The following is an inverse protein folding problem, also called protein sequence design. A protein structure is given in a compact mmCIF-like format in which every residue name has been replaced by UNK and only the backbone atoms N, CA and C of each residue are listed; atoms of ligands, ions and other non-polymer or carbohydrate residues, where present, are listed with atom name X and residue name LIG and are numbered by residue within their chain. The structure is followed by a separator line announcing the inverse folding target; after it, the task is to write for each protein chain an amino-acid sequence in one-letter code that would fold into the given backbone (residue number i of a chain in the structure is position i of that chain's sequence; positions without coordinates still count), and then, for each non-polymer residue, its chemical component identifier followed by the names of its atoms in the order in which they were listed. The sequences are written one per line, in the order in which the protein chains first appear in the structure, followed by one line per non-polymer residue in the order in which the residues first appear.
data_IF_328422553941
#
_entry.id   IF_328422553941
#
_cell.length_a   1.000
_cell.length_b   1.000
_cell.length_c   1.000
_cell.angle_alpha   90.00
_cell.angle_beta   90.00
_cell.angle_gamma   90.00
#
_symmetry.space_group_name_H-M   'P 1'
#
loop_
_entity.id
_entity.type
_entity.pdbx_description
1 polymer ?
#
# COMPACT_ATOMS: atom_id res chain seq x y z
N UNK A 1 -12.69 -5.73 13.71
CA UNK A 1 -13.29 -4.87 14.13
C UNK A 1 -14.57 -4.78 13.31
N UNK A 2 -14.72 -5.23 12.11
CA UNK A 2 -16.51 -5.34 11.52
C UNK A 2 -16.58 -3.50 11.35
N UNK A 3 -15.50 -3.09 10.68
CA UNK A 3 -15.58 -0.98 10.95
C UNK A 3 -15.46 -0.81 9.07
N UNK A 4 -16.08 0.17 8.83
CA UNK A 4 -16.24 0.72 6.94
C UNK A 4 -14.57 0.77 7.09
N UNK A 5 -13.79 0.27 5.85
CA UNK A 5 -12.52 0.41 5.53
C UNK A 5 -12.27 1.83 5.85
N UNK A 6 -13.39 3.13 5.27
CA UNK A 6 -13.26 4.57 5.85
C UNK A 6 -12.53 5.19 6.98
N UNK A 7 -13.60 4.33 7.85
CA UNK A 7 -13.35 4.61 9.58
C UNK A 7 -12.08 4.16 9.70
N UNK A 8 -11.33 3.02 9.36
CA UNK A 8 -10.09 2.47 9.44
C UNK A 8 -9.07 3.86 9.20
N UNK A 9 -9.37 4.06 8.05
CA UNK A 9 -8.25 4.62 7.19
C UNK A 9 -8.41 6.04 8.25
N UNK A 10 -9.44 6.55 8.51
CA UNK A 10 -9.53 8.15 8.99
C UNK A 10 -9.26 7.37 10.52
N UNK A 11 -9.68 6.77 11.40
CA UNK A 11 -9.60 6.66 12.81
C UNK A 11 -7.69 6.11 13.09
N UNK A 12 -7.82 5.29 12.52
CA UNK A 12 -6.63 4.39 12.83
C UNK A 12 -5.56 4.59 11.89
N UNK A 13 -5.13 5.27 10.67
CA UNK A 13 -4.24 5.31 10.04
C UNK A 13 -4.08 6.63 9.66
N UNK A 14 -2.53 6.80 9.61
CA UNK A 14 -2.31 8.83 8.57
C UNK A 14 -1.96 8.09 7.46
N UNK A 15 -2.51 8.91 6.53
CA UNK A 15 -1.87 9.11 5.08
C UNK A 15 -0.18 10.22 5.06
N UNK A 16 0.19 9.73 4.07
CA UNK A 16 1.33 10.45 3.57
C UNK A 16 1.10 10.56 1.97
N UNK A 17 2.26 10.97 1.50
CA UNK A 17 3.33 10.22 0.11
C UNK A 17 4.45 10.01 0.34
N UNK A 18 4.46 8.61 -0.54
CA UNK A 18 6.13 8.37 -0.26
C UNK A 18 6.76 9.13 -0.67
N UNK A 19 8.39 9.25 -0.04
CA UNK A 19 9.24 10.66 -0.56
C UNK A 19 9.70 9.93 -1.48
N UNK A 20 10.11 8.54 -2.13
CA UNK A 20 10.77 8.03 -3.20
C UNK A 20 9.37 8.20 -4.12
N UNK A 21 8.64 6.63 -4.17
CA UNK A 21 7.62 6.38 -4.76
C UNK A 21 6.47 7.43 -5.17
N UNK A 22 6.46 8.77 -4.76
CA UNK A 22 5.52 9.50 -4.84
C UNK A 22 3.67 8.96 -4.62
N UNK A 23 3.92 7.91 -4.68
CA UNK A 23 2.69 7.34 -4.08
C UNK A 23 1.92 7.12 -2.88
N UNK A 24 0.04 7.59 -2.74
CA UNK A 24 -0.08 7.74 -1.33
C UNK A 24 0.55 6.14 -0.93
N UNK A 25 0.45 6.60 0.98
CA UNK A 25 0.75 4.99 1.65
C UNK A 25 -0.26 5.64 2.96
N UNK A 26 -1.16 4.50 2.88
CA UNK A 26 -1.69 4.50 4.51
C UNK A 26 -1.06 3.67 5.42
N UNK A 27 -0.24 4.37 6.51
CA UNK A 27 0.41 3.77 7.52
C UNK A 27 -0.39 3.32 8.93
N UNK A 28 -0.43 2.67 9.77
CA UNK A 28 -1.14 2.71 10.95
C UNK A 28 -0.76 3.94 12.15
N UNK A 29 -1.29 4.62 12.15
CA UNK A 29 -1.25 5.65 13.49
C UNK A 29 -0.80 5.57 14.54
N UNK A 30 0.21 5.53 15.43
CA UNK A 30 0.45 5.34 16.64
C UNK A 30 -0.66 5.96 18.03
N UNK A 31 -0.89 5.67 18.65
CA UNK A 31 -1.50 6.11 19.69
C UNK A 31 -0.93 7.18 20.31
N UNK A 32 -1.18 8.40 20.37
CA UNK A 32 -1.40 9.59 21.30
C UNK A 32 -0.46 9.86 22.17
N UNK A 33 -0.75 9.06 22.95
CA UNK A 33 0.11 9.25 24.41
C UNK A 33 1.14 8.32 24.49
N UNK A 34 1.47 7.39 23.27
CA UNK A 34 2.55 6.61 23.30
C UNK A 34 3.17 6.28 21.92
N UNK A 35 3.87 7.53 21.35
CA UNK A 35 4.38 7.38 20.26
C UNK A 35 4.94 6.13 19.24
N UNK A 36 4.77 5.19 20.27
CA UNK A 36 5.36 3.99 19.76
C UNK A 36 4.97 2.95 19.55
N UNK A 37 3.52 2.72 19.88
CA UNK A 37 2.96 1.78 20.01
C UNK A 37 1.14 1.61 18.87
N UNK A 38 1.30 0.82 18.65
CA UNK A 38 0.15 0.25 17.77
C UNK A 38 -1.10 0.25 18.15
N UNK A 39 -1.65 1.03 17.41
CA UNK A 39 -3.49 1.18 18.04
C UNK A 39 -4.17 0.11 18.52
N UNK A 40 -3.46 -0.99 17.85
CA UNK A 40 -4.16 -2.05 18.38
C UNK A 40 -2.87 -3.10 19.67
N UNK A 41 -2.22 -2.50 20.10
CA UNK A 41 -1.29 -3.22 20.91
C UNK A 41 -2.43 -3.33 22.36
N UNK A 42 -2.95 -3.86 22.92
CA UNK A 42 -3.39 -4.05 24.06
C UNK A 42 -2.60 -4.85 25.41
N UNK A 43 -2.70 -4.63 26.46
CA UNK A 43 -1.63 -5.19 27.12
C UNK A 43 -0.66 -6.46 26.93
N UNK A 44 0.24 -6.00 25.80
CA UNK A 44 0.84 -6.85 24.89
C UNK A 44 1.12 -7.81 24.24
N UNK A 45 -0.61 -7.39 23.73
CA UNK A 45 -1.46 -8.53 22.52
C UNK A 45 -1.65 -7.22 21.52
N UNK A 46 -1.88 -8.36 20.52
CA UNK A 46 -2.24 -7.92 19.11
C UNK A 46 -4.12 -8.30 19.17
N UNK A 47 -4.39 -7.20 19.51
CA UNK A 47 -6.01 -7.40 19.39
C UNK A 47 -6.75 -7.50 17.72
N UNK A 48 -5.82 -7.52 16.84
CA UNK A 48 -6.29 -8.03 15.23
C UNK A 48 -5.52 -9.12 14.94
N UNK A 49 -4.53 -10.00 16.17
CA UNK A 49 -3.77 -10.95 15.75
C UNK A 49 -4.23 -12.09 14.21
N UNK A 50 -5.89 -12.07 14.38
CA UNK A 50 -5.86 -13.07 13.06
C UNK A 50 -6.51 -12.72 12.27
N UNK A 51 -6.19 -11.04 12.23
CA UNK A 51 -6.05 -10.21 11.17
C UNK A 51 -4.75 -8.72 10.69
N UNK A 52 -4.47 -9.61 11.06
CA UNK A 52 -3.08 -8.66 11.21
C UNK A 52 -2.56 -8.34 9.88
N UNK A 53 -2.03 -6.84 9.83
CA UNK A 53 -1.29 -6.95 8.47
C UNK A 53 -0.10 -7.81 7.99
N UNK A 54 0.09 -8.00 6.96
CA UNK A 54 1.19 -9.08 6.32
C UNK A 54 2.35 -8.53 7.33
N UNK A 55 3.01 -7.47 7.13
CA UNK A 55 3.85 -6.84 7.82
C UNK A 55 4.03 -6.83 9.39
N UNK A 56 3.09 -7.45 9.80
CA UNK A 56 3.09 -7.42 10.66
C UNK A 56 2.89 -9.73 11.27
N UNK A 57 2.23 -10.40 10.81
CA UNK A 57 2.52 -11.62 10.69
C UNK A 57 4.06 -11.85 10.55
N UNK A 58 4.45 -10.96 9.58
CA UNK A 58 5.94 -12.01 8.89
C UNK A 58 6.91 -11.52 9.85
N UNK A 59 6.72 -10.30 10.70
CA UNK A 59 8.16 -9.94 11.66
C UNK A 59 8.27 -11.22 12.41
N UNK A 60 9.85 -11.39 13.00
CA UNK A 60 10.81 -10.65 11.94
C UNK A 60 11.40 -10.15 10.86
N UNK A 61 10.63 -11.30 9.92
CA UNK A 61 11.29 -11.39 8.48
C UNK A 61 10.44 -10.14 7.65
N UNK A 62 11.15 -9.86 6.58
CA UNK A 62 10.78 -8.49 5.54
C UNK A 62 11.04 -9.60 4.18
N UNK A 63 10.04 -9.08 3.64
CA UNK A 63 9.42 -9.52 1.92
C UNK A 63 9.78 -8.59 1.46
N UNK A 64 10.75 -8.63 0.29
CA UNK A 64 11.15 -7.78 -0.71
C UNK A 64 10.64 -8.40 -2.25
N UNK A 65 10.24 -7.78 -3.08
CA UNK A 65 9.79 -8.33 -4.59
C UNK A 65 10.38 -7.43 -5.33
N UNK A 66 11.10 -8.04 -6.73
CA UNK A 66 11.24 -7.06 -7.68
C UNK A 66 10.32 -6.56 -8.33
N UNK A 67 11.04 -5.89 -9.38
CA UNK A 67 9.96 -5.47 -10.91
C UNK A 67 10.11 -6.75 -11.74
N UNK A 68 10.34 -7.55 -11.69
CA UNK A 68 10.17 -9.26 -12.38
C UNK A 68 9.10 -10.13 -11.36
N UNK A 69 8.49 -9.70 -10.01
CA UNK A 69 7.85 -10.11 -9.59
C UNK A 69 8.39 -11.58 -8.19
N UNK A 70 9.70 -11.53 -8.58
CA UNK A 70 10.46 -12.03 -7.81
C UNK A 70 10.23 -12.11 -6.75
N UNK A 71 10.07 -12.71 -5.48
CA UNK A 71 9.84 -12.85 -3.74
C UNK A 71 11.16 -13.23 -3.26
N UNK A 72 11.73 -12.07 -2.25
CA UNK A 72 12.93 -12.57 -1.32
C UNK A 72 12.36 -12.63 -0.03
N UNK A 73 12.76 -13.18 1.28
CA UNK A 73 12.85 -13.17 2.66
C UNK A 73 13.90 -12.61 3.33
N UNK A 74 14.04 -11.99 4.05
CA UNK A 74 15.46 -11.74 4.92
C UNK A 74 15.02 -10.96 6.07
N UNK A 75 15.98 -11.73 7.35
CA UNK A 75 15.45 -11.00 8.68
C UNK A 75 15.65 -9.65 8.86
N UNK A 76 15.06 -8.86 9.52
CA UNK A 76 15.55 -7.88 10.29
C UNK A 76 16.29 -7.83 11.40
N UNK A 77 16.94 -6.46 11.52
CA UNK A 77 17.34 -6.45 12.91
C UNK A 77 16.83 -5.92 14.01
N UNK A 78 16.45 -7.01 14.64
CA UNK A 78 15.53 -6.98 15.90
C UNK A 78 16.07 -6.06 17.44
N UNK A 79 15.23 -5.19 18.08
CA UNK A 79 16.02 -5.04 19.39
C UNK A 79 15.72 -6.02 20.55
N UNK A 80 14.36 -7.05 19.90
CA UNK A 80 14.12 -7.96 20.91
C UNK A 80 14.85 -9.11 20.44
N UNK A 81 15.21 -9.47 22.08
CA UNK A 81 16.35 -10.79 22.72
C UNK A 81 15.47 -11.83 22.40
N UNK A 82 14.82 -12.41 21.32
CA UNK A 82 14.50 -13.66 21.07
C UNK A 82 15.85 -14.58 21.33
N UNK A 83 15.34 -15.90 21.92
CA UNK A 83 16.27 -17.31 21.90
C UNK A 83 15.91 -17.45 20.38
N UNK A 84 17.55 -17.77 20.11
CA UNK A 84 17.63 -18.58 18.34
C UNK A 84 16.83 -19.58 18.26
N UNK A 85 15.94 -19.56 17.48
CA UNK A 85 15.42 -21.30 17.34
C UNK A 85 15.57 -21.54 16.00
N UNK A 86 16.20 -22.55 15.76
CA UNK A 86 16.39 -23.24 14.46
C UNK A 86 15.37 -23.70 13.79
N UNK A 87 14.70 -22.87 13.04
CA UNK A 87 13.70 -22.89 12.44
C UNK A 87 13.90 -22.59 10.49
N UNK A 88 13.04 -23.31 10.00
CA UNK A 88 13.20 -23.27 8.63
C UNK A 88 12.15 -21.63 8.40
N UNK A 89 12.64 -20.93 7.21
CA UNK A 89 11.97 -19.82 7.12
C UNK A 89 10.51 -20.50 6.67
N UNK A 90 10.31 -21.34 5.43
CA UNK A 90 9.19 -21.96 4.99
C UNK A 90 8.19 -22.40 6.31
N UNK A 91 8.89 -23.22 7.46
CA UNK A 91 7.72 -23.42 8.12
C UNK A 91 7.03 -22.44 8.86
N UNK A 92 8.07 -20.63 9.32
CA UNK A 92 7.24 -20.16 9.90
C UNK A 92 6.39 -19.36 8.85
N UNK A 93 6.60 -19.05 7.21
CA UNK A 93 5.78 -18.52 6.19
C UNK A 93 4.52 -19.61 6.57
N UNK A 94 4.37 -20.92 6.26
CA UNK A 94 3.53 -21.52 6.78
C UNK A 94 1.96 -21.34 7.35
N UNK A 95 2.78 -20.85 8.59
CA UNK A 95 1.82 -20.85 9.77
C UNK A 95 0.91 -19.37 9.62
N UNK A 96 1.52 -18.52 8.68
CA UNK A 96 0.48 -16.83 8.37
C UNK A 96 -0.55 -16.74 7.17
N UNK A 97 -0.04 -18.68 6.33
CA UNK A 97 -0.59 -18.78 5.48
C UNK A 97 -0.01 -17.79 4.25
N UNK A 98 1.41 -17.47 4.58
CA UNK A 98 2.02 -16.58 3.23
C UNK A 98 1.92 -17.26 1.72
N UNK A 99 1.77 -18.34 1.62
CA UNK A 99 2.02 -18.71 0.09
C UNK A 99 0.89 -17.96 -0.38
N UNK A 100 -0.77 -18.12 -0.13
CA UNK A 100 -2.18 -17.74 -0.37
C UNK A 100 -2.22 -16.44 -0.62
N UNK A 101 -1.36 -15.80 0.35
CA UNK A 101 -1.20 -14.29 0.03
C UNK A 101 -0.38 -13.63 -0.85
N UNK A 102 1.20 -14.20 -1.09
CA UNK A 102 2.03 -13.89 -1.42
C UNK A 102 1.71 -13.14 -3.63
N UNK A 103 0.79 -13.58 -4.11
CA UNK A 103 0.12 -13.65 -5.19
C UNK A 103 -0.35 -12.35 -5.34
N UNK A 104 -1.02 -11.73 -4.23
CA UNK A 104 -1.89 -10.39 -3.69
C UNK A 104 -0.62 -9.70 -3.72
N UNK A 105 0.30 -9.69 -2.63
CA UNK A 105 1.24 -8.92 -2.47
C UNK A 105 2.51 -8.82 -3.61
N UNK A 106 2.66 -9.77 -4.57
CA UNK A 106 3.40 -9.76 -6.24
C UNK A 106 2.63 -8.66 -6.54
N UNK A 107 0.92 -8.75 -6.90
CA UNK A 107 0.47 -8.03 -7.66
C UNK A 107 0.35 -6.49 -7.19
N UNK A 108 0.04 -6.53 -6.04
CA UNK A 108 0.41 -5.21 -5.23
C UNK A 108 1.63 -4.45 -5.61
N UNK A 109 2.74 -4.79 -5.62
CA UNK A 109 3.59 -4.63 -5.52
C UNK A 109 4.27 -3.89 -7.11
N UNK A 110 4.16 -4.71 -7.74
CA UNK A 110 4.32 -4.62 -9.24
C UNK A 110 3.12 -3.56 -9.46
N UNK A 111 2.04 -3.79 -9.12
CA UNK A 111 1.31 -2.37 -9.32
C UNK A 111 1.78 -1.21 -8.83
N UNK A 112 2.45 -0.89 -7.89
CA UNK A 112 2.97 0.35 -7.19
C UNK A 112 4.09 0.76 -7.86
N UNK A 113 4.85 0.01 -8.12
CA UNK A 113 6.00 -0.05 -9.40
C UNK A 113 5.79 0.63 -10.71
N UNK A 114 4.41 0.11 -11.24
CA UNK A 114 3.83 0.49 -12.36
C UNK A 114 3.45 2.18 -12.05
N UNK A 115 2.90 2.30 -11.34
CA UNK A 115 2.21 3.37 -11.27
C UNK A 115 3.36 4.67 -10.82
N UNK A 116 4.32 4.09 -9.81
CA UNK A 116 5.52 4.98 -9.43
C UNK A 116 6.07 5.53 -10.46
N UNK A 117 6.38 4.79 -11.90
CA UNK A 117 6.74 5.54 -13.53
C UNK A 117 6.07 6.02 -14.04
N UNK A 118 4.74 5.44 -14.16
CA UNK A 118 3.44 6.81 -13.75
C UNK A 118 3.27 8.46 -13.66
N UNK A 119 3.42 8.29 -12.72
CA UNK A 119 3.28 9.32 -11.16
C UNK A 119 4.49 9.96 -11.99
N UNK A 120 5.72 9.48 -12.10
CA UNK A 120 6.97 10.86 -12.38
C UNK A 120 6.43 11.43 -13.81
N UNK A 121 6.27 10.84 -14.75
CA UNK A 121 5.98 11.21 -15.98
C UNK A 121 4.68 12.32 -15.96
N UNK A 122 3.81 12.26 -15.09
CA UNK A 122 2.90 12.78 -15.08
C UNK A 122 3.30 14.18 -14.15
N UNK A 123 4.51 14.29 -13.20
CA UNK A 123 5.00 15.29 -12.88
C UNK A 123 5.42 16.42 -13.89
N UNK A 124 6.11 14.99 -14.54
CA UNK A 124 6.87 16.44 -15.51
C UNK A 124 6.09 17.05 -16.39
N UNK A 125 4.96 16.85 -16.77
CA UNK A 125 3.65 17.29 -17.76
C UNK A 125 2.90 18.34 -17.36
N UNK A 126 2.31 17.76 -16.27
CA UNK A 126 0.96 18.43 -15.79
C UNK A 126 1.50 19.79 -14.68
N UNK A 127 0.24 20.78 -14.76
CA UNK A 127 0.25 21.91 -13.55
C UNK A 127 -0.08 21.46 -12.59
N UNK A 128 0.58 22.11 -11.59
CA UNK A 128 -0.36 21.51 -9.93
C UNK A 128 -1.29 21.22 -9.66
N UNK A 129 -2.07 22.12 -10.35
CA UNK A 129 -3.34 21.80 -10.13
C UNK A 129 -3.92 20.51 -10.60
N UNK A 130 -3.88 19.86 -12.30
CA UNK A 130 -3.74 18.77 -12.50
C UNK A 130 -3.39 17.70 -11.54
N UNK A 131 -1.66 18.11 -11.82
CA UNK A 131 -1.35 16.86 -10.65
C UNK A 131 -2.17 16.67 -9.01
N UNK A 132 -2.75 17.46 -8.68
CA UNK A 132 -3.69 17.26 -7.32
C UNK A 132 -4.60 16.66 -7.99
N UNK A 133 -4.93 16.85 -8.83
CA UNK A 133 -6.56 15.96 -9.40
C UNK A 133 -5.95 14.72 -9.36
N UNK A 134 -4.72 14.62 -10.39
CA UNK A 134 -4.55 13.29 -10.53
C UNK A 134 -3.77 12.36 -9.38
N UNK A 135 -3.56 12.92 -8.29
CA UNK A 135 -3.28 12.51 -6.65
C UNK A 135 -4.44 12.12 -5.94
N UNK A 136 -5.72 12.84 -6.38
CA UNK A 136 -6.84 12.64 -5.42
C UNK A 136 -7.10 10.91 -6.17
N UNK A 137 -7.06 11.12 -7.48
CA UNK A 137 -8.37 9.83 -8.28
C UNK A 137 -6.99 8.98 -7.77
N UNK A 138 -5.84 8.54 -8.08
CA UNK A 138 -4.91 7.36 -7.08
C UNK A 138 -5.35 7.25 -5.62
N UNK A 139 -5.56 8.05 -4.73
CA UNK A 139 -6.11 7.62 -3.68
C UNK A 139 -6.83 6.86 -3.66
N UNK A 140 -8.03 7.51 -4.33
CA UNK A 140 -9.33 6.59 -4.53
C UNK A 140 -9.50 5.10 -5.66
N UNK A 141 -8.58 5.31 -6.04
CA UNK A 141 -8.22 3.64 -6.98
C UNK A 141 -7.79 3.15 -5.87
N UNK A 142 -6.97 3.39 -5.17
CA UNK A 142 -5.92 2.41 -4.44
C UNK A 142 -6.66 2.08 -3.01
N UNK A 143 -7.54 3.13 -2.42
CA UNK A 143 -8.38 2.94 -1.44
C UNK A 143 -9.21 2.94 -0.98
N UNK A 144 -9.81 3.68 -1.68
CA UNK A 144 -11.21 4.11 -1.27
C UNK A 144 -12.62 3.23 -2.26
N UNK A 145 -12.38 3.01 -3.60
CA UNK A 145 -13.16 2.54 -4.30
C UNK A 145 -13.61 1.05 -4.92
N UNK A 146 -13.72 0.33 -3.75
CA UNK A 146 -13.63 -1.25 -2.84
C UNK A 146 -15.01 -1.19 -2.31
N UNK A 147 -15.88 -2.68 -2.85
CA UNK A 147 -16.41 -3.57 -1.96
C UNK A 147 -16.03 -4.65 -1.50
N UNK A 148 -16.11 -4.45 -0.19
CA UNK A 148 -15.45 -5.29 0.50
C UNK A 148 -16.28 -6.87 0.73
N UNK A 149 -16.96 -6.74 0.30
CA UNK A 149 -17.74 -8.10 -0.11
C UNK A 149 -17.65 -8.96 -0.69
N UNK A 150 -16.99 -8.24 -2.14
CA UNK A 150 -16.36 -8.77 -3.60
C UNK A 150 -15.01 -8.93 -3.50
N UNK A 151 -14.39 -10.02 -3.83
CA UNK A 151 -13.13 -10.25 -4.61
C UNK A 151 -12.26 -9.17 -4.87
N UNK A 152 -11.02 -9.06 -3.90
CA UNK A 152 -10.29 -7.56 -4.13
C UNK A 152 -9.97 -7.56 -5.29
N UNK A 153 -9.23 -8.99 -6.56
CA UNK A 153 -7.87 -8.30 -7.56
C UNK A 153 -8.78 -7.92 -8.68
N UNK A 154 -10.38 -7.87 -9.08
CA UNK A 154 -11.12 -7.91 -10.26
C UNK A 154 -11.18 -6.20 -9.95
N UNK A 155 -11.52 -5.50 -8.94
CA UNK A 155 -12.01 -4.40 -8.32
C UNK A 155 -10.15 -3.43 -8.25
N UNK A 156 -9.64 -3.91 -8.34
CA UNK A 156 -7.83 -3.52 -8.49
C UNK A 156 -7.60 -2.91 -9.67
N UNK A 157 -7.69 -4.15 -10.59
CA UNK A 157 -7.82 -4.07 -12.35
C UNK A 157 -8.67 -3.16 -12.78
N UNK A 158 -10.29 -3.15 -12.68
CA UNK A 158 -11.24 -1.97 -13.03
C UNK A 158 -10.83 -0.41 -12.20
N UNK A 159 -10.43 -0.33 -11.31
CA UNK A 159 -9.95 0.86 -10.38
C UNK A 159 -8.79 1.18 -11.22
N UNK A 160 -7.85 0.59 -11.35
CA UNK A 160 -6.42 1.05 -12.39
C UNK A 160 -7.09 1.53 -13.69
N UNK A 161 -7.88 0.68 -14.67
CA UNK A 161 -8.06 0.88 -15.81
C UNK A 161 -8.81 2.53 -15.76
N UNK A 162 -9.84 2.39 -15.43
CA UNK A 162 -10.11 3.90 -14.83
C UNK A 162 -9.30 4.71 -14.54
N UNK A 163 -8.53 4.49 -13.44
CA UNK A 163 -7.53 6.27 -13.36
C UNK A 163 -6.29 5.96 -14.57
N UNK A 164 -5.90 5.36 -15.01
CA UNK A 164 -5.22 5.68 -16.54
C UNK A 164 -6.03 6.48 -17.39
N UNK A 165 -7.37 6.08 -17.78
CA UNK A 165 -8.25 6.64 -18.63
C UNK A 165 -8.49 8.51 -18.01
N UNK A 166 -8.48 8.36 -17.02
CA UNK A 166 -8.76 9.75 -15.92
C UNK A 166 -7.60 10.76 -16.38
N UNK A 167 -6.32 10.26 -15.79
CA UNK A 167 -4.96 10.10 -16.25
C UNK A 167 -4.74 10.89 -17.65
N UNK A 168 -5.24 10.09 -18.85
CA UNK A 168 -4.77 10.62 -20.16
C UNK A 168 -5.69 11.63 -20.40
N UNK A 169 -7.01 11.74 -20.18
CA UNK A 169 -7.65 13.16 -19.70
C UNK A 169 -7.21 14.29 -19.54
N UNK A 170 -6.50 14.22 -18.22
CA UNK A 170 -5.65 15.28 -17.88
C UNK A 170 -4.48 16.10 -18.30
N UNK A 171 -3.89 14.45 -19.11
CA UNK A 171 -3.00 15.26 -19.85
C UNK A 171 -2.85 15.65 -21.09
N UNK A 172 -4.54 14.77 -21.75
CA UNK A 172 -4.71 15.81 -23.07
C UNK A 172 -5.26 17.38 -22.99
N UNK A 173 -6.07 17.64 -21.40
CA UNK A 173 -6.34 18.85 -21.21
C UNK A 173 -5.07 19.89 -21.43
N UNK A 174 -3.94 19.27 -20.77
CA UNK A 174 -2.95 20.19 -20.33
C UNK A 174 -2.26 20.50 -21.79
N UNK A 175 -2.06 19.80 -22.86
CA UNK A 175 -1.56 19.21 -24.09
C UNK A 175 -2.19 20.80 -24.66
N UNK A 176 -3.94 20.94 -24.90
CA UNK A 176 -4.34 21.63 -25.28
C UNK A 176 -4.48 22.67 -24.82
N UNK A 177 -4.06 23.02 -23.44
CA UNK A 177 -3.82 24.32 -23.13
C UNK A 177 -2.29 25.33 -23.22
N UNK A 178 -1.27 23.99 -23.25
CA UNK A 178 -0.06 24.84 -23.92
C UNK A 178 -0.04 25.21 -25.86
N UNK A 179 -0.78 24.50 -26.37
CA UNK A 179 -0.79 25.28 -27.20
C UNK A 179 -1.52 26.23 -27.59
N UNK A 180 -2.69 26.20 -27.00
CA UNK A 180 -3.63 27.86 -27.01
C UNK A 180 -2.96 28.99 -26.52
N UNK A 181 -1.70 28.75 -25.33
CA UNK A 181 -1.09 29.83 -24.72
C UNK A 181 0.24 29.99 -25.67
N UNK A 182 0.42 29.32 -26.87
CA UNK A 182 1.49 29.52 -27.55
C UNK A 182 0.65 30.95 -28.83
#
# INVERSE_FOLDING_TARGET
LRLPPQIVARGYCRASIGQVSHLPVLRLAPVKENRSNCPFLTENHCAIHDAEPLVCALYPLAQEISREGQVSYFLQPTGCGGQVIEARVQDYLSRYDVPAREALDVRWALTCMELEDEVERLEAVLSPVLLRRAQAKLWQALYYHYDYAQPWLPQLEANLHGLKADWAKLTAYQQKQNVQSK
#
